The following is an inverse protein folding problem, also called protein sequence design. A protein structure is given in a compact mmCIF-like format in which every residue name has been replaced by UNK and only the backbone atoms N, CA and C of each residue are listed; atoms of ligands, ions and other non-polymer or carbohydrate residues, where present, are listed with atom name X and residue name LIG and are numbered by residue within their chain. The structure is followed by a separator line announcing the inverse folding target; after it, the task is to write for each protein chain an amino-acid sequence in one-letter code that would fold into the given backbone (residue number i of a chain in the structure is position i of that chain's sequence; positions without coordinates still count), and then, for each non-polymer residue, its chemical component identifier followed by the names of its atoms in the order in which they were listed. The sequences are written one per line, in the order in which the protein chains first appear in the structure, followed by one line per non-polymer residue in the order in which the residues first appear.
data_IF_077688145686
#
_entry.id   IF_077688145686
#
_cell.length_a   1.000
_cell.length_b   1.000
_cell.length_c   1.000
_cell.angle_alpha   90.00
_cell.angle_beta   90.00
_cell.angle_gamma   90.00
#
_symmetry.space_group_name_H-M   'P 1'
#
loop_
_entity.id
_entity.type
_entity.pdbx_description
1 polymer ?
#
# COMPACT_ATOMS: atom_id res chain seq x y z
N UNK A 1 -40.45 -44.87 -8.31
CA UNK A 1 -39.26 -44.65 -8.78
C UNK A 1 -38.32 -44.04 -7.71
N UNK A 2 -37.36 -44.76 -7.26
CA UNK A 2 -36.63 -44.99 -6.28
C UNK A 2 -35.40 -44.30 -6.25
N UNK A 3 -34.67 -42.88 -6.22
CA UNK A 3 -33.42 -42.78 -6.09
C UNK A 3 -32.89 -43.37 -5.38
N UNK A 4 -31.57 -43.29 -6.25
CA UNK A 4 -30.19 -44.71 -5.36
C UNK A 4 -29.48 -43.80 -3.95
N UNK A 5 -29.34 -44.03 -2.81
CA UNK A 5 -28.52 -43.08 -1.65
C UNK A 5 -27.65 -43.66 -2.18
N UNK A 6 -26.59 -42.79 -2.98
CA UNK A 6 -24.90 -42.82 -3.19
C UNK A 6 -24.04 -42.81 -1.84
N UNK A 7 -24.23 -43.50 -1.06
CA UNK A 7 -23.27 -44.20 -0.54
C UNK A 7 -21.87 -43.73 -0.30
N UNK A 8 -21.39 -42.18 0.12
CA UNK A 8 -19.99 -42.38 -0.11
C UNK A 8 -19.32 -42.90 1.21
N UNK A 9 -17.79 -43.95 0.23
CA UNK A 9 -17.57 -44.39 0.91
C UNK A 9 -16.10 -43.99 1.41
N UNK A 10 -16.43 -43.94 2.71
CA UNK A 10 -14.94 -43.92 3.65
C UNK A 10 -13.07 -43.16 2.90
N UNK A 11 -13.64 -43.92 2.08
CA UNK A 11 -11.89 -44.10 1.01
C UNK A 11 -11.69 -42.25 0.33
N UNK A 12 -12.62 -41.67 0.33
CA UNK A 12 -12.20 -40.44 -0.96
C UNK A 12 -12.05 -39.49 0.07
N UNK A 13 -12.21 -39.07 1.36
CA UNK A 13 -11.82 -38.42 2.00
C UNK A 13 -10.38 -37.39 1.04
N UNK A 14 -10.39 -36.48 0.45
CA UNK A 14 -9.18 -35.47 -0.02
C UNK A 14 -8.30 -35.28 1.13
N UNK A 15 -6.86 -35.70 0.59
CA UNK A 15 -5.96 -35.67 1.72
C UNK A 15 -6.14 -33.83 1.96
N UNK A 16 -6.79 -33.66 3.33
CA UNK A 16 -6.46 -31.98 3.39
C UNK A 16 -4.95 -31.98 3.98
N UNK A 17 -4.48 -31.19 3.77
CA UNK A 17 -3.30 -30.95 4.32
C UNK A 17 -3.51 -30.54 5.92
N UNK A 18 -2.96 -30.80 7.28
CA UNK A 18 -3.30 -30.06 8.40
C UNK A 18 -3.54 -28.88 8.54
N UNK A 19 -3.59 -28.20 8.92
CA UNK A 19 -3.78 -26.76 9.33
C UNK A 19 -2.89 -26.25 9.40
N UNK A 20 -1.72 -26.65 10.13
CA UNK A 20 -0.69 -25.88 9.69
C UNK A 20 0.62 -26.30 8.11
N UNK A 21 -0.18 -27.24 8.05
CA UNK A 21 0.17 -27.21 6.32
C UNK A 21 -0.06 -25.89 5.59
N UNK A 22 -0.57 -25.05 6.01
CA UNK A 22 -0.77 -23.87 5.75
C UNK A 22 -0.45 -22.61 5.98
N UNK A 23 0.66 -22.55 6.94
CA UNK A 23 2.02 -22.20 7.63
C UNK A 23 3.13 -21.99 6.79
N UNK A 24 3.00 -22.14 5.45
CA UNK A 24 3.49 -21.21 4.31
C UNK A 24 3.85 -19.68 4.72
N UNK A 25 3.86 -19.47 5.58
CA UNK A 25 4.26 -17.68 5.91
C UNK A 25 5.53 -17.55 6.06
N UNK A 26 6.13 -18.93 5.81
CA UNK A 26 7.68 -18.45 5.98
C UNK A 26 8.72 -18.99 4.46
N UNK A 27 8.08 -18.98 3.48
CA UNK A 27 8.93 -18.78 2.35
C UNK A 27 9.38 -18.11 2.04
N UNK A 28 10.54 -18.34 1.55
CA UNK A 28 12.14 -17.43 0.83
C UNK A 28 10.98 -15.89 0.33
N UNK A 29 10.21 -16.36 -0.71
CA UNK A 29 9.32 -15.30 -1.51
C UNK A 29 8.69 -14.56 -0.54
N UNK A 30 7.40 -15.29 0.13
CA UNK A 30 6.69 -14.51 0.74
C UNK A 30 7.40 -13.88 2.05
N UNK A 31 8.64 -13.68 2.89
CA UNK A 31 9.82 -12.99 2.92
C UNK A 31 10.21 -12.13 2.46
N UNK A 32 10.35 -12.20 1.11
CA UNK A 32 11.00 -11.46 0.25
C UNK A 32 9.86 -10.42 0.00
N UNK A 33 8.87 -10.87 -0.23
CA UNK A 33 7.46 -10.05 -0.44
C UNK A 33 7.07 -9.07 0.42
N UNK A 34 7.53 -9.65 1.87
CA UNK A 34 6.76 -8.63 3.12
C UNK A 34 7.61 -7.86 2.97
N UNK A 35 9.15 -7.81 2.67
CA UNK A 35 10.91 -6.99 3.10
C UNK A 35 10.35 -5.90 1.74
N UNK A 36 9.96 -6.35 0.51
CA UNK A 36 9.52 -5.45 -0.65
C UNK A 36 8.60 -4.28 -0.58
N UNK A 37 7.76 -4.82 0.35
CA UNK A 37 6.38 -4.42 0.68
C UNK A 37 6.57 -3.21 1.64
N UNK A 38 7.61 -3.40 2.87
CA UNK A 38 7.79 -2.39 3.88
C UNK A 38 8.91 -1.41 3.24
N UNK A 39 10.07 -1.58 2.39
CA UNK A 39 10.40 -0.96 1.40
C UNK A 39 10.15 0.28 0.84
N UNK A 40 8.90 -0.30 -0.06
CA UNK A 40 7.97 0.24 -0.53
C UNK A 40 7.20 1.31 0.18
N UNK A 41 6.90 1.38 1.31
CA UNK A 41 5.52 1.98 2.27
C UNK A 41 7.00 3.23 3.08
N UNK A 42 8.22 2.43 3.39
CA UNK A 42 9.38 3.74 4.07
C UNK A 42 9.50 5.06 2.91
N UNK A 43 9.60 4.14 1.57
CA UNK A 43 10.37 5.17 0.69
C UNK A 43 8.99 6.39 0.71
N UNK A 44 7.89 5.58 0.02
CA UNK A 44 6.86 6.20 0.24
C UNK A 44 6.50 7.52 1.04
N UNK A 45 6.98 6.95 2.46
CA UNK A 45 6.99 8.46 3.80
C UNK A 45 7.93 9.17 3.74
N UNK A 46 9.37 8.83 3.40
CA UNK A 46 10.44 9.35 3.17
C UNK A 46 9.96 10.66 1.97
N UNK A 47 9.47 10.32 0.67
CA UNK A 47 9.04 11.35 -0.30
C UNK A 47 7.90 11.98 0.29
N UNK A 48 6.83 11.90 0.95
CA UNK A 48 6.08 12.57 1.51
C UNK A 48 6.64 13.43 2.58
N UNK A 49 7.17 13.20 3.52
CA UNK A 49 8.25 14.03 4.46
C UNK A 49 8.67 15.11 4.00
N UNK A 50 9.50 14.70 2.89
CA UNK A 50 10.47 15.57 2.11
C UNK A 50 9.54 16.65 1.72
N UNK A 51 8.44 16.38 1.16
CA UNK A 51 7.43 17.69 0.52
C UNK A 51 7.09 18.34 1.55
N UNK A 52 6.54 17.44 2.36
CA UNK A 52 5.70 18.41 4.08
C UNK A 52 6.67 19.41 4.39
N UNK A 53 7.94 19.01 4.52
CA UNK A 53 9.18 19.52 5.17
C UNK A 53 9.61 20.85 4.60
N UNK A 54 9.01 21.00 3.23
CA UNK A 54 9.13 22.14 2.43
C UNK A 54 7.54 23.11 2.53
N UNK A 55 6.78 22.61 3.38
CA UNK A 55 5.22 23.23 3.57
C UNK A 55 6.25 24.44 5.01
N UNK A 56 5.95 25.79 4.76
CA UNK A 56 6.25 26.63 5.68
C UNK A 56 4.81 26.85 6.92
N UNK A 57 5.35 26.53 8.00
CA UNK A 57 4.78 27.46 9.54
C UNK A 57 4.24 25.84 9.87
N UNK A 58 2.80 26.30 10.71
CA UNK A 58 2.26 25.15 11.67
C UNK A 58 1.67 24.01 10.31
N UNK A 59 0.65 24.05 9.71
CA UNK A 59 0.48 23.36 8.78
C UNK A 59 1.74 22.55 8.31
N UNK A 60 2.49 22.63 7.45
CA UNK A 60 4.00 22.01 7.56
C UNK A 60 4.22 20.95 8.60
N UNK A 61 4.41 21.32 9.81
CA UNK A 61 4.69 19.96 11.24
C UNK A 61 3.51 19.68 11.48
N UNK A 62 1.96 19.87 11.53
CA UNK A 62 1.09 18.90 11.07
C UNK A 62 1.38 18.15 10.10
N UNK A 63 1.36 18.06 9.08
CA UNK A 63 1.31 17.19 7.90
C UNK A 63 2.54 16.16 8.44
N UNK A 64 3.67 16.42 8.52
CA UNK A 64 4.51 15.84 9.27
C UNK A 64 4.50 14.60 9.92
N UNK A 65 3.76 14.99 10.80
CA UNK A 65 3.41 14.32 12.03
C UNK A 65 2.31 13.92 12.06
N UNK A 66 1.24 13.59 11.34
CA UNK A 66 0.30 13.00 10.29
C UNK A 66 1.22 12.03 9.88
N UNK A 67 1.79 12.43 8.55
CA UNK A 67 2.64 11.12 7.93
C UNK A 67 3.69 10.06 8.46
N UNK A 68 4.68 10.81 9.42
CA UNK A 68 4.81 9.88 10.81
C UNK A 68 3.79 8.92 11.26
N UNK A 69 2.70 8.90 11.74
CA UNK A 69 2.11 8.25 12.23
C UNK A 69 1.11 7.40 11.79
N UNK A 70 0.98 7.67 10.31
CA UNK A 70 0.21 6.74 9.30
C UNK A 70 0.69 5.06 9.42
N UNK A 71 0.65 3.95 9.60
CA UNK A 71 0.53 2.92 9.84
C UNK A 71 0.91 2.13 8.25
N UNK A 72 -0.80 2.69 7.33
CA UNK A 72 -0.61 2.02 6.40
C UNK A 72 -0.34 2.71 4.99
N UNK A 73 0.16 2.19 3.49
CA UNK A 73 -0.09 3.28 2.61
C UNK A 73 -1.31 3.73 1.82
N UNK A 74 -2.16 3.50 2.35
CA UNK A 74 -3.64 3.97 1.81
C UNK A 74 -3.95 5.49 2.90
N UNK A 75 -3.38 5.47 4.19
CA UNK A 75 -3.60 6.73 4.49
C UNK A 75 -2.34 7.82 4.11
N UNK A 76 -1.45 7.66 3.58
CA UNK A 76 -0.35 8.09 2.98
C UNK A 76 -1.10 9.18 1.33
N UNK A 77 -1.27 7.79 0.76
CA UNK A 77 -2.97 8.25 -0.54
C UNK A 77 -3.68 9.34 -0.23
N UNK A 78 -4.47 9.26 1.23
CA UNK A 78 -5.27 10.19 1.40
C UNK A 78 -4.73 11.01 1.82
N UNK A 79 -3.82 11.60 2.42
CA UNK A 79 -2.93 13.11 2.45
C UNK A 79 -2.49 13.53 1.35
N UNK A 80 -1.86 12.78 0.17
CA UNK A 80 -1.98 13.50 -1.02
C UNK A 80 -2.24 14.72 -1.42
N UNK A 81 -3.52 14.98 -0.94
CA UNK A 81 -4.48 16.17 -1.93
C UNK A 81 -3.93 17.39 -0.46
N UNK A 82 -4.07 16.84 0.78
CA UNK A 82 -3.63 18.20 1.72
C UNK A 82 -1.62 18.53 1.25
N UNK A 83 -1.66 17.59 1.24
CA UNK A 83 0.11 18.09 0.62
C UNK A 83 0.25 18.49 -0.35
N UNK A 84 -0.38 18.40 -1.42
CA UNK A 84 -0.20 18.93 -2.86
C UNK A 84 -0.84 20.77 -2.44
N UNK A 85 -2.11 20.95 -2.13
CA UNK A 85 -2.40 21.73 -1.95
C UNK A 85 -2.09 22.80 -0.78
N UNK A 86 -1.14 22.78 -0.05
CA UNK A 86 -0.46 22.90 1.03
C UNK A 86 1.01 23.37 0.51
N UNK A 87 1.58 22.94 -0.69
CA UNK A 87 3.26 23.36 -1.48
C UNK A 87 3.24 24.94 -1.13
N UNK A 88 4.06 25.09 -1.16
CA UNK A 88 4.55 26.76 -1.91
C UNK A 88 3.92 26.97 -3.53
N UNK A 89 4.03 28.12 -3.77
CA UNK A 89 3.81 28.20 -5.01
C UNK A 89 4.94 28.20 -6.20
N UNK A 90 6.54 27.95 -5.19
CA UNK A 90 7.51 27.60 -5.75
C UNK A 90 7.27 26.19 -7.35
N UNK A 91 6.87 26.80 -8.04
CA UNK A 91 6.42 26.40 -9.44
C UNK A 91 7.27 25.16 -9.98
N UNK A 92 8.80 25.11 -9.47
CA UNK A 92 9.96 23.90 -9.92
C UNK A 92 9.81 23.29 -8.92
N UNK A 93 10.08 23.80 -7.40
CA UNK A 93 10.43 22.94 -6.28
C UNK A 93 8.97 22.04 -5.89
N UNK A 94 7.94 22.64 -6.79
CA UNK A 94 6.54 22.06 -5.99
C UNK A 94 6.38 20.98 -6.93
N UNK A 95 5.86 21.41 -8.30
CA UNK A 95 6.24 20.16 -9.22
C UNK A 95 7.08 19.27 -9.01
N UNK A 96 7.95 19.40 -8.81
CA UNK A 96 8.78 18.04 -8.28
C UNK A 96 8.33 17.58 -7.28
N UNK A 97 8.21 17.77 -6.40
CA UNK A 97 7.09 17.07 -5.13
C UNK A 97 5.79 16.14 -5.47
N UNK A 98 5.17 16.86 -6.14
CA UNK A 98 3.84 16.34 -6.90
C UNK A 98 4.05 15.14 -7.78
N UNK A 99 5.26 15.26 -8.46
CA UNK A 99 5.77 14.25 -9.64
C UNK A 99 6.29 13.18 -9.12
N UNK A 100 7.23 13.76 -7.96
CA UNK A 100 7.93 12.12 -6.76
C UNK A 100 6.66 11.30 -5.75
N UNK A 101 5.77 12.02 -5.59
CA UNK A 101 4.32 11.41 -4.50
C UNK A 101 3.93 10.47 -5.93
N UNK A 102 3.50 11.07 -6.94
CA UNK A 102 2.79 10.30 -7.77
C UNK A 102 3.79 8.92 -8.30
N UNK A 103 5.13 9.05 -8.32
CA UNK A 103 5.66 8.21 -8.95
C UNK A 103 5.94 6.96 -7.43
N UNK A 104 6.32 7.64 -6.34
CA UNK A 104 6.29 6.76 -5.39
C UNK A 104 4.47 6.22 -5.21
N UNK A 105 3.62 6.61 -5.34
CA UNK A 105 1.78 6.22 -5.28
C UNK A 105 2.36 4.60 -6.32
N UNK A 106 2.44 5.10 -7.16
CA UNK A 106 2.32 4.06 -8.56
C UNK A 106 3.39 3.00 -8.48
N UNK A 107 4.54 2.97 -7.32
CA UNK A 107 5.12 1.90 -7.07
C UNK A 107 4.92 0.92 -5.94
N UNK A 108 4.04 1.38 -5.02
CA UNK A 108 3.24 0.76 -4.09
C UNK A 108 2.28 0.10 -4.47
N UNK A 109 1.18 0.78 -5.29
CA UNK A 109 -0.25 0.17 -5.74
C UNK A 109 0.42 -0.42 -6.60
N UNK A 110 -0.19 -1.65 -6.81
CA UNK A 110 -0.31 -2.36 -8.49
C UNK A 110 -0.82 -1.67 -9.20
N UNK A 111 -0.35 -2.12 -10.70
CA UNK A 111 -0.90 -1.69 -11.96
C UNK A 111 -2.29 -2.43 -11.78
N UNK A 112 -3.50 -1.41 -12.23
CA UNK A 112 -5.28 -1.51 -12.25
C UNK A 112 -5.84 -1.83 -10.89
N UNK A 113 -5.11 -1.35 -9.65
CA UNK A 113 -5.51 -1.05 -8.37
C UNK A 113 -6.48 0.32 -8.61
N UNK A 114 -7.66 0.65 -7.84
CA UNK A 114 -8.68 1.56 -8.28
C UNK A 114 -8.08 2.86 -7.64
N UNK A 115 -7.01 2.42 -6.45
CA UNK A 115 -6.13 3.41 -6.13
C UNK A 115 -5.09 4.43 -6.79
N UNK A 116 -4.81 3.36 -8.06
CA UNK A 116 -3.58 3.82 -9.04
C UNK A 116 -4.27 3.92 -10.04
N UNK A 117 -5.59 3.87 -10.43
CA UNK A 117 -6.69 4.14 -11.58
C UNK A 117 -7.28 6.00 -11.49
N UNK A 118 -7.59 5.92 -10.12
CA UNK A 118 -8.28 7.11 -9.50
C UNK A 118 -8.13 8.85 -10.09
N UNK A 119 -7.37 9.25 -11.15
CA UNK A 119 -7.39 10.29 -11.55
C UNK A 119 -6.12 10.74 -11.66
N UNK A 120 -5.21 10.24 -12.37
CA UNK A 120 -3.72 10.46 -12.83
C UNK A 120 -4.00 11.41 -14.10
N UNK A 121 -4.72 11.36 -14.51
CA UNK A 121 -4.93 12.01 -16.65
C UNK A 121 -5.09 13.56 -15.84
#
# INVERSE_FOLDING_TARGET
MTAPIMLLTLREIPKFPPPWGYASANRPEERRGRRLARQGFVTLKLVFLRAAADIPGETGQELQRRIRQSSEPIELWLLRAQVQAALPEDEGRSSGHVAAIRHALASVYPVGSPLADDGLR
#
